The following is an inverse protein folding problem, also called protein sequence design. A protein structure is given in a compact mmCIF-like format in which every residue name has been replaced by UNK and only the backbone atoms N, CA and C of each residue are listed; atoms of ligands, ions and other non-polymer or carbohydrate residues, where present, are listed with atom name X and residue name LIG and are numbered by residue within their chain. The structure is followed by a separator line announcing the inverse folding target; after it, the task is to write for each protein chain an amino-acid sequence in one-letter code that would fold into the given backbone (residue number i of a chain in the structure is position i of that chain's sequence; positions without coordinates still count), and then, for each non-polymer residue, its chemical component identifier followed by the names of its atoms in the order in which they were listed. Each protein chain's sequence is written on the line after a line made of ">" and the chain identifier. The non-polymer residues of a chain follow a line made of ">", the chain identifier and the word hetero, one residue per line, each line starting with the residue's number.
data_IF_580813766774
#
_entry.id   IF_580813766774
#
_cell.length_a   1.000
_cell.length_b   1.000
_cell.length_c   1.000
_cell.angle_alpha   90.00
_cell.angle_beta   90.00
_cell.angle_gamma   90.00
#
_symmetry.space_group_name_H-M   'P 1'
#
loop_
_entity.id
_entity.type
_entity.pdbx_description
1 polymer ?
#
# COMPACT_ATOMS: atom_id res chain seq x y z
N UNK A 1 30.48 -21.75 17.78
CA UNK A 1 29.77 -21.69 18.89
C UNK A 1 29.23 -20.36 19.32
N UNK A 2 28.93 -19.25 18.96
CA UNK A 2 28.26 -17.95 18.82
C UNK A 2 26.42 -18.01 18.23
N UNK A 3 26.83 -18.74 17.53
CA UNK A 3 25.44 -19.07 16.87
C UNK A 3 24.09 -19.60 17.67
N UNK A 4 23.74 -20.29 18.75
CA UNK A 4 23.82 -20.59 19.92
C UNK A 4 23.01 -19.68 21.14
N UNK A 5 24.09 -18.85 21.38
CA UNK A 5 23.64 -18.11 22.64
C UNK A 5 22.69 -16.95 22.23
N UNK A 6 23.09 -16.63 20.44
CA UNK A 6 22.28 -15.57 20.13
C UNK A 6 20.81 -16.04 20.23
N UNK A 7 20.18 -16.81 19.65
CA UNK A 7 18.96 -17.44 19.21
C UNK A 7 18.29 -17.71 20.24
N UNK A 8 18.86 -17.91 22.03
CA UNK A 8 18.48 -18.37 23.19
C UNK A 8 17.67 -17.03 23.47
N UNK A 9 18.32 -15.85 23.38
CA UNK A 9 18.36 -14.29 23.44
C UNK A 9 17.30 -13.88 23.13
N UNK A 10 17.04 -14.56 21.94
CA UNK A 10 15.85 -14.11 20.94
C UNK A 10 14.57 -15.12 21.36
N UNK A 11 14.43 -16.10 21.95
CA UNK A 11 13.61 -17.08 22.19
C UNK A 11 12.43 -17.05 23.35
N UNK A 12 13.27 -15.96 24.63
CA UNK A 12 12.42 -15.36 25.44
C UNK A 12 12.16 -13.87 25.26
N UNK A 13 12.58 -13.41 24.22
CA UNK A 13 12.21 -11.85 24.07
C UNK A 13 10.38 -11.40 23.21
N UNK A 14 10.69 -12.65 22.16
CA UNK A 14 9.10 -12.58 21.74
C UNK A 14 8.31 -13.07 22.64
N UNK A 15 8.39 -14.31 23.51
CA UNK A 15 7.12 -14.49 24.42
C UNK A 15 6.96 -13.56 25.36
N UNK A 16 8.15 -12.79 25.94
CA UNK A 16 7.96 -11.82 26.90
C UNK A 16 7.24 -10.74 26.20
N UNK A 17 7.67 -10.23 25.17
CA UNK A 17 6.72 -9.27 24.50
C UNK A 17 5.70 -9.15 24.25
N UNK A 18 4.71 -10.37 23.81
CA UNK A 18 3.40 -11.05 23.94
C UNK A 18 2.72 -10.67 25.16
N UNK A 19 3.44 -11.41 26.40
CA UNK A 19 2.48 -11.08 27.73
C UNK A 19 2.79 -9.50 28.07
N UNK A 20 3.67 -8.85 27.98
CA UNK A 20 3.77 -7.40 27.99
C UNK A 20 2.85 -6.79 27.83
N UNK A 21 2.11 -7.60 25.92
CA UNK A 21 1.05 -6.58 25.57
C UNK A 21 -0.10 -7.16 25.91
N UNK A 22 -0.25 -8.18 26.70
CA UNK A 22 -1.58 -8.91 27.16
C UNK A 22 -2.11 -9.92 26.40
N UNK A 23 -1.49 -9.92 25.40
CA UNK A 23 -2.34 -11.15 24.16
C UNK A 23 -2.27 -12.20 24.60
N UNK A 24 -3.17 -12.85 24.55
CA UNK A 24 -3.12 -14.99 24.50
C UNK A 24 -2.70 -14.75 23.17
N UNK A 25 -1.51 -16.27 22.89
CA UNK A 25 -1.37 -16.85 21.68
C UNK A 25 -2.31 -16.67 20.65
N UNK A 26 -3.48 -16.89 20.82
CA UNK A 26 -4.75 -17.11 19.88
C UNK A 26 -5.09 -16.23 19.64
N UNK A 27 -5.22 -15.06 20.38
CA UNK A 27 -5.34 -13.43 19.96
C UNK A 27 -4.24 -12.87 19.02
N UNK A 28 -3.05 -13.31 19.35
CA UNK A 28 -1.67 -12.40 18.54
C UNK A 28 -1.40 -13.05 17.07
N UNK A 29 -1.89 -14.44 17.28
CA UNK A 29 -1.97 -14.93 16.31
C UNK A 29 -3.15 -14.87 15.16
N UNK A 30 -4.56 -14.41 15.70
CA UNK A 30 -5.57 -13.53 14.81
C UNK A 30 -5.11 -12.38 14.41
N UNK A 31 -4.65 -11.42 15.04
CA UNK A 31 -4.00 -10.19 14.46
C UNK A 31 -2.71 -10.35 13.80
N UNK A 32 -1.78 -11.63 13.78
CA UNK A 32 -1.14 -11.67 12.76
C UNK A 32 -1.62 -12.35 11.91
N UNK A 33 -3.18 -12.68 12.06
CA UNK A 33 -3.41 -13.94 10.39
C UNK A 33 -3.27 -15.03 10.16
N UNK A 34 -2.41 -15.20 11.30
CA UNK A 34 -1.82 -16.82 10.76
C UNK A 34 -2.12 -17.75 12.11
N UNK A 35 -1.99 -19.41 11.70
CA UNK A 35 -2.57 -20.16 13.04
C UNK A 35 -2.06 -20.33 13.97
N UNK A 36 -2.72 -20.39 15.06
CA UNK A 36 -2.00 -20.95 16.37
C UNK A 36 -0.66 -21.59 16.56
N UNK A 37 -0.35 -22.69 15.57
CA UNK A 37 0.00 -23.63 15.40
C UNK A 37 1.49 -22.76 14.77
N UNK A 38 1.28 -22.12 13.97
CA UNK A 38 2.65 -21.20 13.09
C UNK A 38 2.95 -19.81 14.15
N UNK A 39 2.11 -19.12 15.25
CA UNK A 39 2.60 -18.33 16.16
C UNK A 39 3.07 -19.14 17.24
N UNK A 40 2.78 -20.57 17.85
CA UNK A 40 3.83 -21.20 18.71
C UNK A 40 4.86 -21.36 18.19
N UNK A 41 5.07 -21.82 16.58
CA UNK A 41 6.67 -22.14 15.68
C UNK A 41 7.45 -20.93 15.69
N UNK A 42 6.91 -19.52 15.75
CA UNK A 42 7.68 -18.31 15.67
C UNK A 42 7.94 -18.28 17.27
N UNK A 43 7.19 -18.01 18.49
CA UNK A 43 7.67 -18.15 19.62
C UNK A 43 8.70 -19.16 19.50
N UNK A 44 8.74 -20.20 19.37
CA UNK A 44 10.21 -21.19 19.16
C UNK A 44 10.85 -21.36 19.27
N UNK A 45 10.94 -20.65 18.02
CA UNK A 45 12.16 -20.19 16.89
C UNK A 45 11.53 -19.37 15.81
N UNK A 46 11.60 -17.67 15.61
CA UNK A 46 11.54 -17.00 14.82
C UNK A 46 12.17 -17.36 13.29
N UNK A 47 13.14 -17.48 13.51
CA UNK A 47 14.30 -18.68 12.07
C UNK A 47 13.31 -19.66 11.65
N UNK A 48 12.28 -20.13 11.94
CA UNK A 48 11.83 -21.41 11.53
C UNK A 48 10.44 -20.84 10.75
N UNK A 49 10.14 -19.87 10.58
CA UNK A 49 8.99 -19.18 10.13
C UNK A 49 9.18 -18.46 8.56
N UNK A 50 8.15 -18.08 7.87
CA UNK A 50 8.69 -17.96 6.37
C UNK A 50 9.05 -15.82 6.91
N UNK A 51 10.08 -15.41 5.79
CA UNK A 51 10.04 -13.86 6.78
C UNK A 51 8.88 -13.19 6.82
N UNK A 52 8.11 -12.97 5.73
CA UNK A 52 6.30 -12.72 5.81
C UNK A 52 5.60 -13.42 6.99
N UNK A 53 5.25 -14.40 7.63
CA UNK A 53 5.07 -15.00 8.56
C UNK A 53 5.52 -14.32 9.63
N UNK A 54 6.94 -13.95 9.75
CA UNK A 54 7.73 -13.97 10.97
C UNK A 54 7.46 -12.52 11.09
N UNK A 55 7.72 -11.07 10.29
CA UNK A 55 6.99 -9.54 9.97
C UNK A 55 5.76 -9.43 10.25
N UNK A 56 5.06 -10.45 9.76
CA UNK A 56 4.00 -10.39 10.64
C UNK A 56 3.14 -10.41 12.36
N UNK A 57 4.36 -11.61 12.48
CA UNK A 57 3.86 -11.56 13.93
C UNK A 57 4.63 -10.70 15.01
N UNK A 58 6.15 -10.07 14.41
CA UNK A 58 6.61 -8.94 14.56
C UNK A 58 6.02 -7.63 14.87
N UNK A 59 5.16 -7.46 13.85
CA UNK A 59 4.64 -5.94 13.99
C UNK A 59 3.25 -6.42 14.91
N UNK A 60 2.80 -7.53 15.22
CA UNK A 60 1.79 -7.87 16.52
C UNK A 60 2.64 -7.36 17.79
N UNK A 61 3.84 -7.76 17.76
CA UNK A 61 4.79 -7.32 18.99
C UNK A 61 4.63 -5.58 19.36
N UNK A 62 4.76 -5.14 18.41
CA UNK A 62 5.34 -3.40 17.79
C UNK A 62 6.76 -3.59 17.83
N UNK A 63 7.05 -4.60 16.93
CA UNK A 63 8.87 -4.84 16.59
C UNK A 63 8.73 -4.57 15.48
N UNK A 64 7.84 -4.66 14.26
CA UNK A 64 7.67 -4.59 13.07
C UNK A 64 7.25 -3.47 12.22
N UNK A 65 8.13 -2.34 12.55
CA UNK A 65 8.17 -1.17 12.01
C UNK A 65 8.71 -1.87 10.45
N UNK A 66 8.17 -2.08 9.34
CA UNK A 66 8.49 -2.15 8.20
C UNK A 66 8.35 -2.95 7.25
N UNK A 67 7.33 -3.03 6.05
CA UNK A 67 7.04 -3.64 5.22
C UNK A 67 8.00 -4.83 4.39
N UNK A 68 7.40 -5.71 3.94
CA UNK A 68 7.83 -6.56 2.80
C UNK A 68 7.53 -6.18 1.47
N UNK A 69 8.73 -5.68 0.77
CA UNK A 69 9.50 -5.92 0.01
C UNK A 69 10.21 -7.45 0.16
N UNK A 70 9.24 -8.43 -0.64
CA UNK A 70 9.71 -9.69 -0.22
C UNK A 70 11.17 -10.03 -0.81
N UNK A 71 11.89 -8.67 -1.01
CA UNK A 71 13.16 -9.20 -1.72
C UNK A 71 14.05 -8.78 -0.62
N UNK A 72 14.19 -8.32 0.40
CA UNK A 72 14.95 -8.37 1.41
C UNK A 72 16.21 -9.07 1.92
N UNK A 73 15.82 -10.02 1.34
CA UNK A 73 16.96 -11.41 1.46
C UNK A 73 17.39 -11.76 0.74
N UNK A 74 16.82 -11.53 -0.77
CA UNK A 74 17.11 -11.96 -1.95
C UNK A 74 18.16 -10.67 -2.41
N UNK A 75 19.01 -10.81 -2.78
CA UNK A 75 19.70 -9.49 -3.84
C UNK A 75 19.42 -9.70 -5.13
N UNK A 76 19.08 -10.91 -5.96
CA UNK A 76 18.27 -11.02 -7.06
C UNK A 76 16.79 -10.04 -7.35
N UNK A 77 15.82 -10.67 -6.20
CA UNK A 77 14.76 -9.69 -6.19
C UNK A 77 14.44 -8.66 -6.35
N UNK A 78 15.95 -7.75 -5.33
CA UNK A 78 16.01 -6.22 -4.99
C UNK A 78 16.15 -5.90 -6.25
N UNK A 79 17.07 -6.77 -6.90
CA UNK A 79 17.70 -6.00 -8.16
C UNK A 79 16.80 -6.26 -9.64
N UNK A 80 16.01 -7.31 -9.23
CA UNK A 80 14.94 -7.29 -10.56
C UNK A 80 13.97 -6.14 -10.44
N UNK A 81 13.45 -6.05 -8.89
CA UNK A 81 12.53 -4.78 -8.24
C UNK A 81 12.54 -3.21 -9.24
N UNK A 82 14.23 -3.14 -8.94
CA UNK A 82 14.63 -1.84 -8.84
C UNK A 82 14.73 -1.71 -10.75
N UNK A 83 15.03 -2.38 -11.48
CA UNK A 83 15.65 -2.75 -12.69
C UNK A 83 14.29 -1.35 -13.72
N UNK A 84 13.26 -1.53 -13.02
CA UNK A 84 12.03 -1.24 -14.02
C UNK A 84 12.34 0.20 -13.91
N UNK A 85 12.20 0.76 -12.16
CA UNK A 85 12.32 2.26 -11.69
C UNK A 85 13.76 2.65 -12.02
N UNK A 86 14.73 2.21 -11.69
CA UNK A 86 16.26 3.06 -12.14
C UNK A 86 16.38 3.90 -13.15
N UNK A 87 15.74 3.85 -14.23
CA UNK A 87 15.62 4.69 -15.31
C UNK A 87 13.38 5.29 -15.96
N UNK A 88 13.28 4.85 -15.27
CA UNK A 88 11.74 5.37 -15.14
C UNK A 88 11.65 7.19 -15.03
N UNK A 89 10.71 7.48 -15.88
CA UNK A 89 11.00 9.04 -15.85
C UNK A 89 9.68 9.16 -14.38
N UNK A 90 8.88 8.58 -14.28
CA UNK A 90 8.07 8.36 -13.56
C UNK A 90 7.92 8.47 -11.43
N UNK A 91 8.49 7.07 -11.49
CA UNK A 91 9.22 6.87 -10.10
C UNK A 91 10.59 7.06 -10.10
N UNK A 92 11.37 7.18 -9.02
CA UNK A 92 12.47 6.27 -8.33
C UNK A 92 12.16 4.92 -7.95
N UNK A 93 12.98 3.70 -7.71
CA UNK A 93 13.03 2.48 -7.04
C UNK A 93 12.50 2.64 -5.69
N UNK A 94 12.74 3.57 -5.07
CA UNK A 94 12.24 3.97 -3.16
C UNK A 94 11.03 4.76 -3.28
N UNK A 95 10.37 5.65 -4.22
CA UNK A 95 9.27 5.81 -4.29
C UNK A 95 8.16 4.91 -4.66
N UNK A 96 8.63 4.35 -5.70
CA UNK A 96 7.83 2.83 -6.38
C UNK A 96 7.59 2.06 -4.57
N UNK A 97 8.81 1.72 -4.61
CA UNK A 97 8.41 1.03 -2.86
C UNK A 97 7.69 1.50 -1.76
N UNK A 98 8.14 2.69 -1.59
CA UNK A 98 7.51 3.64 -0.65
C UNK A 98 5.61 3.05 -0.70
N UNK A 99 5.48 3.47 -1.84
CA UNK A 99 3.84 3.45 -2.53
C UNK A 99 3.04 1.75 -2.40
N UNK A 100 4.50 1.12 -2.95
CA UNK A 100 3.41 -0.57 -2.81
C UNK A 100 3.57 -0.88 -1.65
N UNK A 101 4.33 -0.54 -0.49
CA UNK A 101 4.55 -0.57 1.12
C UNK A 101 3.30 0.04 1.43
N UNK A 102 2.56 1.17 1.17
CA UNK A 102 1.16 1.62 1.56
C UNK A 102 0.12 0.95 1.44
N UNK A 103 0.03 0.54 0.25
CA UNK A 103 -0.94 -0.48 -0.39
C UNK A 103 -0.95 -1.88 0.45
N UNK A 104 0.46 -2.31 0.31
CA UNK A 104 0.56 -3.65 1.30
C UNK A 104 -0.12 -3.45 3.00
N UNK A 105 0.43 -2.66 3.23
CA UNK A 105 -0.26 -1.89 4.55
C UNK A 105 -1.56 -2.16 4.98
N UNK A 106 -2.23 -1.32 4.05
CA UNK A 106 -3.89 -1.57 3.61
C UNK A 106 -4.66 -2.18 3.42
N UNK A 107 -3.85 -3.70 2.26
CA UNK A 107 -4.39 -4.93 2.41
C UNK A 107 -4.04 -5.38 3.60
N UNK A 108 -3.25 -5.90 4.37
CA UNK A 108 -3.17 -6.92 5.13
C UNK A 108 -3.00 -6.27 6.58
N UNK A 109 -3.10 -4.96 7.14
CA UNK A 109 -3.70 -4.34 8.08
C UNK A 109 -4.86 -4.03 8.09
N UNK A 110 -5.16 -3.08 7.45
CA UNK A 110 -6.12 -1.76 7.91
C UNK A 110 -7.37 -2.32 7.64
N UNK A 111 -7.53 -3.02 5.83
CA UNK A 111 -9.19 -3.46 5.19
C UNK A 111 -8.80 -4.86 5.64
N UNK A 112 -7.63 -5.89 5.81
CA UNK A 112 -8.57 -7.26 6.14
C UNK A 112 -8.40 -6.86 7.86
N UNK A 113 -8.16 -6.41 8.47
CA UNK A 113 -8.34 -5.93 9.50
C UNK A 113 -10.24 -5.89 9.90
N UNK A 114 -10.45 -4.56 9.30
CA UNK A 114 -11.33 -3.98 9.73
C UNK A 114 -12.95 -4.81 9.20
N UNK A 115 -12.80 -5.51 7.79
CA UNK A 115 -13.13 -6.36 7.26
C UNK A 115 -13.83 -7.69 8.15
N UNK A 116 -12.49 -7.87 8.77
CA UNK A 116 -13.07 -9.19 10.05
C UNK A 116 -13.73 -9.22 11.27
N UNK A 117 -13.32 -7.66 11.66
CA UNK A 117 -13.53 -7.31 13.12
C UNK A 117 -15.51 -6.82 12.86
N UNK A 118 -16.32 -7.06 13.38
CA UNK A 118 -17.31 -6.46 13.38
C UNK A 118 -17.65 -5.23 14.24
N UNK A 119 -18.15 -3.72 14.07
CA UNK A 119 -18.01 -3.07 14.83
C UNK A 119 -16.69 -2.12 15.25
N UNK A 120 -15.18 -2.59 14.54
CA UNK A 120 -14.18 -1.97 14.73
C UNK A 120 -13.88 -0.31 15.10
N UNK A 121 -14.33 -0.03 13.84
CA UNK A 121 -14.64 1.69 14.24
C UNK A 121 -15.32 1.92 12.23
N UNK A 122 -15.77 3.10 12.60
CA UNK A 122 -16.19 3.92 10.92
C UNK A 122 -15.11 3.67 9.91
N UNK A 123 -15.79 2.85 8.77
CA UNK A 123 -14.93 2.78 7.64
C UNK A 123 -13.76 4.29 7.22
N UNK A 124 -14.84 4.78 6.86
CA UNK A 124 -14.02 6.63 6.41
C UNK A 124 -13.13 6.86 7.80
N UNK A 125 -12.43 6.37 8.55
CA UNK A 125 -11.84 6.54 9.66
C UNK A 125 -10.15 5.07 9.38
N UNK A 126 -10.38 4.65 8.10
CA UNK A 126 -9.89 3.62 8.76
C UNK A 126 -8.76 3.73 6.71
N UNK A 127 -7.94 3.81 6.40
CA UNK A 127 -7.18 4.00 5.62
C UNK A 127 -7.35 2.65 3.80
N UNK A 128 -7.50 2.86 2.83
CA UNK A 128 -7.44 4.76 2.21
C UNK A 128 -8.71 5.27 2.37
N UNK A 129 -9.74 5.12 2.90
CA UNK A 129 -11.33 5.65 3.12
C UNK A 129 -10.97 6.64 3.79
N UNK A 130 -10.09 6.81 4.65
CA UNK A 130 -9.56 7.98 5.37
C UNK A 130 -9.19 9.68 4.88
N UNK A 131 -8.73 9.04 4.49
CA UNK A 131 -8.13 10.07 2.97
C UNK A 131 -9.30 10.56 1.77
N UNK A 132 -10.49 10.01 1.58
CA UNK A 132 -11.44 10.46 0.74
C UNK A 132 -12.50 11.36 1.39
N UNK A 133 -12.88 12.47 0.61
CA UNK A 133 -13.66 12.97 1.35
C UNK A 133 -15.31 12.34 1.62
N UNK A 134 -15.64 13.42 2.88
CA UNK A 134 -16.93 12.38 3.50
C UNK A 134 -17.81 12.31 2.57
N UNK A 135 -18.40 13.54 1.84
CA UNK A 135 -19.36 12.97 0.25
C UNK A 135 -18.90 11.76 -0.02
N UNK A 136 -17.87 11.44 -0.77
CA UNK A 136 -18.00 10.02 -1.34
C UNK A 136 -18.22 8.90 -0.29
N UNK A 137 -17.47 9.49 1.04
CA UNK A 137 -17.85 7.98 2.24
C UNK A 137 -19.28 8.10 2.49
N UNK A 138 -19.99 8.95 2.59
CA UNK A 138 -21.50 8.82 2.83
C UNK A 138 -22.01 7.87 1.63
N UNK A 139 -22.17 7.84 0.09
CA UNK A 139 -22.23 7.26 -0.66
C UNK A 139 -22.17 5.72 -0.53
N UNK A 140 -20.81 5.41 -0.09
CA UNK A 140 -20.40 3.76 0.26
C UNK A 140 -20.68 3.19 1.11
N UNK A 141 -21.05 4.13 2.64
CA UNK A 141 -21.47 3.79 4.01
C UNK A 141 -20.57 2.72 4.52
N UNK A 142 -20.65 2.04 5.42
CA UNK A 142 -20.09 1.04 5.89
C UNK A 142 -19.77 -0.42 5.51
N UNK A 143 -19.86 -0.32 3.85
CA UNK A 143 -20.29 -1.39 2.67
C UNK A 143 -18.76 -1.85 2.68
N UNK A 144 -19.10 -3.24 3.48
CA UNK A 144 -18.13 -4.60 4.12
C UNK A 144 -17.81 -5.42 2.59
N UNK A 145 -18.39 -5.30 1.41
CA UNK A 145 -18.04 -5.80 0.32
C UNK A 145 -17.00 -5.21 -0.28
N UNK A 146 -18.07 -3.30 -0.25
CA UNK A 146 -17.11 -2.72 -1.09
C UNK A 146 -15.29 -2.52 -0.85
N UNK A 147 -15.44 -2.70 0.72
CA UNK A 147 -14.36 -2.47 1.50
C UNK A 147 -13.26 -3.71 1.15
N UNK A 148 -13.74 -5.03 0.78
CA UNK A 148 -12.99 -5.87 0.39
C UNK A 148 -12.79 -6.18 -1.14
N UNK A 149 -13.78 -4.96 -1.77
CA UNK A 149 -12.71 -5.31 -2.92
C UNK A 149 -12.10 -3.88 -3.50
N UNK A 150 -11.94 -3.18 -2.89
CA UNK A 150 -11.10 -1.94 -2.50
C UNK A 150 -9.46 -2.64 -2.44
N UNK A 151 -9.70 -3.39 -0.97
CA UNK A 151 -8.94 -4.01 -0.61
C UNK A 151 -7.99 -5.24 -1.60
N UNK A 152 -8.72 -5.56 -2.65
CA UNK A 152 -8.09 -6.16 -3.56
C UNK A 152 -7.64 -5.20 -5.16
N UNK A 153 -8.47 -4.25 -5.21
CA UNK A 153 -7.45 -3.66 -5.91
C UNK A 153 -6.06 -2.95 -5.41
N UNK A 154 -5.87 -2.63 -4.15
CA UNK A 154 -4.75 -2.03 -3.16
C UNK A 154 -3.49 -3.06 -3.80
N UNK A 155 -3.66 -4.85 -3.32
CA UNK A 155 -3.24 -5.85 -3.56
C UNK A 155 -2.86 -5.38 -5.19
N UNK A 156 -3.37 -5.41 -6.09
CA UNK A 156 -3.56 -5.50 -7.83
C UNK A 156 -2.54 -4.67 -7.57
N UNK A 157 -2.79 -3.61 -7.36
CA UNK A 157 -1.79 -2.09 -7.94
C UNK A 157 -0.57 -2.22 -7.25
N UNK A 158 -0.54 -2.77 -6.18
CA UNK A 158 0.76 -3.21 -5.23
C UNK A 158 1.77 -3.95 -6.31
N UNK A 159 1.44 -5.19 -6.68
CA UNK A 159 1.80 -6.08 -7.61
C UNK A 159 2.43 -5.78 -8.62
N UNK A 160 1.70 -4.60 -9.18
CA UNK A 160 1.43 -3.93 -10.19
C UNK A 160 3.27 -3.42 -10.49
N UNK A 161 3.23 -2.39 -9.35
CA UNK A 161 4.30 -1.59 -8.61
C UNK A 161 5.87 -2.70 -8.91
N UNK A 162 5.41 -3.54 -8.36
CA UNK A 162 6.32 -4.52 -8.21
C UNK A 162 6.81 -5.22 -9.36
N UNK A 163 6.42 -5.13 -10.55
CA UNK A 163 6.48 -5.10 -11.43
C UNK A 163 6.79 -4.41 -12.29
N UNK A 164 7.10 -3.20 -12.03
CA UNK A 164 7.94 -2.05 -12.92
C UNK A 164 6.64 -1.56 -13.76
N UNK A 165 5.17 -1.87 -13.21
CA UNK A 165 3.85 -1.37 -13.54
C UNK A 165 3.55 0.50 -13.02
N UNK A 166 3.07 1.19 -13.88
CA UNK A 166 2.32 2.52 -13.40
C UNK A 166 1.27 2.02 -12.57
N UNK A 167 0.96 2.43 -12.02
CA UNK A 167 -0.47 2.06 -11.20
C UNK A 167 -1.33 2.93 -11.86
N UNK A 168 -1.58 4.03 -13.00
CA UNK A 168 -2.44 5.33 -13.54
C UNK A 168 -2.06 4.99 -15.06
N UNK A 169 -3.13 5.64 -15.90
CA UNK A 169 -2.97 5.46 -17.19
C UNK A 169 -3.33 4.13 -17.91
N UNK A 170 -3.96 3.16 -16.60
CA UNK A 170 -4.19 2.18 -17.41
C UNK A 170 -6.28 1.54 -17.47
N UNK A 171 -5.70 0.05 -18.03
CA UNK A 171 -7.51 -0.07 -18.46
C UNK A 171 -8.39 -0.20 -16.79
N UNK A 172 -7.96 -0.06 -16.00
CA UNK A 172 -8.58 -0.27 -14.40
C UNK A 172 -9.97 0.53 -14.37
N UNK A 173 -10.77 0.21 -13.30
CA UNK A 173 -11.76 0.47 -12.56
C UNK A 173 -11.17 1.54 -11.92
N UNK A 174 -12.17 2.87 -12.15
CA UNK A 174 -11.91 4.26 -11.72
C UNK A 174 -11.11 4.55 -10.06
N UNK A 175 -11.55 3.89 -9.33
CA UNK A 175 -11.00 3.41 -8.01
C UNK A 175 -9.83 3.19 -7.70
N UNK A 176 -9.26 2.70 -8.97
CA UNK A 176 -7.49 2.67 -8.88
C UNK A 176 -6.91 3.97 -9.10
N UNK A 177 -7.16 5.00 -9.11
CA UNK A 177 -6.63 6.32 -9.33
C UNK A 177 -6.67 6.77 -7.70
N UNK A 178 -8.15 6.93 -7.54
CA UNK A 178 -8.13 7.77 -6.28
C UNK A 178 -7.47 6.79 -4.91
N UNK A 179 -7.04 5.78 -5.20
CA UNK A 179 -6.53 5.03 -4.10
C UNK A 179 -5.01 4.98 -4.40
N UNK A 180 -4.53 5.11 -5.67
CA UNK A 180 -2.84 5.89 -5.95
C UNK A 180 -2.59 7.17 -5.59
N UNK A 181 -3.96 7.71 -5.85
CA UNK A 181 -3.47 9.44 -4.88
C UNK A 181 -3.41 9.63 -3.98
N UNK A 182 -4.10 9.03 -3.11
CA UNK A 182 -4.11 8.68 -1.38
C UNK A 182 -3.21 8.32 -0.61
N UNK A 183 -1.97 7.09 -1.67
CA UNK A 183 -0.67 6.38 -1.51
C UNK A 183 -0.24 7.31 -1.69
N UNK A 184 0.10 8.42 -2.50
CA UNK A 184 1.12 9.65 -2.58
C UNK A 184 0.87 10.52 -1.66
N UNK A 185 -0.20 10.80 -1.26
CA UNK A 185 -0.29 11.53 0.05
C UNK A 185 0.73 11.21 1.20
N UNK A 186 0.09 9.28 1.05
CA UNK A 186 0.92 8.78 2.57
C UNK A 186 2.65 8.50 2.28
N UNK A 187 3.02 7.94 1.55
CA UNK A 187 4.17 7.19 0.66
C UNK A 187 5.48 8.16 1.21
N UNK A 188 5.42 9.66 1.22
CA UNK A 188 6.36 10.11 1.28
C UNK A 188 6.73 10.39 3.10
N UNK A 189 6.03 9.98 4.00
CA UNK A 189 6.15 9.45 5.30
C UNK A 189 6.62 7.93 5.62
N UNK A 190 6.59 6.81 4.58
CA UNK A 190 7.81 5.91 4.59
C UNK A 190 9.09 5.62 5.05
N UNK A 191 9.51 6.15 4.25
CA UNK A 191 10.91 6.34 4.53
C UNK A 191 11.41 6.69 5.34
N UNK A 192 10.89 7.55 5.86
CA UNK A 192 10.77 8.54 7.37
C UNK A 192 11.14 7.52 8.59
N UNK A 193 9.97 7.22 8.53
CA UNK A 193 9.77 5.89 9.56
C UNK A 193 10.46 4.62 9.39
N UNK A 194 11.21 4.38 8.57
CA UNK A 194 11.45 3.33 8.32
C UNK A 194 12.78 3.01 7.26
N UNK A 195 13.82 3.92 7.32
CA UNK A 195 14.54 4.08 6.58
C UNK A 195 15.02 2.71 6.04
N UNK A 196 15.56 1.77 7.23
CA UNK A 196 16.47 0.71 6.56
C UNK A 196 16.29 -0.44 5.49
N UNK A 197 14.12 -0.02 5.47
CA UNK A 197 13.74 -0.52 3.93
C UNK A 197 14.44 -0.04 3.10
N UNK A 198 15.01 1.17 2.60
CA UNK A 198 15.21 1.89 1.35
C UNK A 198 16.67 2.14 1.25
N UNK A 199 17.51 1.24 2.51
CA UNK A 199 19.06 1.41 2.44
C UNK A 199 19.46 0.23 1.40
N UNK A 200 18.63 -0.58 0.66
CA UNK A 200 19.24 -1.73 -0.10
C UNK A 200 18.92 -0.90 -1.79
N UNK A 201 18.30 0.02 -2.09
CA UNK A 201 17.12 0.59 -3.11
C UNK A 201 17.94 1.71 -3.40
N UNK A 202 18.15 1.38 -4.79
CA UNK A 202 19.31 2.26 -5.56
C UNK A 202 18.57 3.35 -5.41
N UNK A 203 19.66 4.85 -5.07
CA UNK A 203 18.64 6.40 -5.34
C UNK A 203 18.22 6.41 -6.67
N UNK A 204 17.13 7.01 -6.98
CA UNK A 204 16.80 7.71 -8.26
C UNK A 204 17.69 8.05 -9.14
N UNK A 205 17.91 8.13 -10.11
CA UNK A 205 18.97 9.24 -10.70
C UNK A 205 18.80 10.08 -10.76
N UNK A 206 19.49 11.30 -10.33
CA UNK A 206 18.59 12.64 -10.32
C UNK A 206 18.77 13.01 -11.55
N UNK A 207 17.61 13.34 -12.41
CA UNK A 207 17.03 13.27 -13.89
C UNK A 207 16.52 15.16 -13.37
N UNK A 208 16.95 15.81 -14.32
CA UNK A 208 16.63 17.16 -15.28
C UNK A 208 15.15 17.22 -15.38
N UNK A 209 14.26 17.39 -15.42
CA UNK A 209 12.79 17.13 -15.94
C UNK A 209 13.04 18.45 -17.52
N UNK A 210 12.11 18.37 -18.08
CA UNK A 210 12.75 19.52 -19.46
C UNK A 210 12.38 21.11 -18.91
N UNK A 211 12.49 21.23 -17.64
CA UNK A 211 12.31 22.86 -17.09
C UNK A 211 13.42 22.56 -16.57
N UNK A 212 14.34 21.68 -16.30
CA UNK A 212 15.80 21.67 -15.55
C UNK A 212 15.41 21.71 -13.43
N UNK A 213 14.77 20.85 -13.36
CA UNK A 213 14.42 20.87 -12.33
C UNK A 213 14.75 19.11 -11.77
N UNK A 214 15.84 19.25 -10.94
CA UNK A 214 16.39 17.45 -10.32
C UNK A 214 14.80 16.98 -9.65
N UNK A 215 14.88 15.40 -10.32
CA UNK A 215 14.24 14.36 -9.80
C UNK A 215 14.68 13.62 -9.08
N UNK A 216 14.81 13.69 -7.91
CA UNK A 216 15.13 12.42 -6.88
C UNK A 216 14.44 12.24 -5.64
N UNK A 217 14.67 11.37 -4.60
CA UNK A 217 13.76 10.27 -4.00
C UNK A 217 12.43 11.36 -2.81
N UNK A 218 13.36 12.26 -3.08
CA UNK A 218 12.47 13.06 -2.19
C UNK A 218 11.51 14.17 -2.59
N UNK A 219 11.62 14.72 -3.59
CA UNK A 219 10.41 15.18 -4.29
C UNK A 219 9.56 14.72 -4.57
N UNK A 220 8.44 14.49 -4.07
CA UNK A 220 6.60 13.93 -4.76
C UNK A 220 5.96 14.83 -5.10
N UNK A 221 5.93 16.08 -4.90
CA UNK A 221 5.34 16.88 -5.94
C UNK A 221 5.29 16.65 -7.22
N UNK A 222 6.55 15.77 -8.12
CA UNK A 222 6.41 15.51 -9.29
C UNK A 222 5.20 14.57 -10.04
N UNK A 223 5.11 13.73 -8.97
CA UNK A 223 4.52 12.62 -9.04
C UNK A 223 3.06 13.02 -9.10
N UNK A 224 2.53 14.31 -8.09
CA UNK A 224 0.94 14.55 -8.85
C UNK A 224 1.14 15.54 -9.96
N UNK A 225 2.37 16.10 -10.24
CA UNK A 225 1.84 17.02 -12.20
C UNK A 225 2.11 15.74 -12.44
N UNK A 226 2.89 14.63 -12.48
CA UNK A 226 2.89 14.06 -13.94
C UNK A 226 1.20 12.92 -14.01
N UNK A 227 1.06 12.70 -12.76
CA UNK A 227 -0.36 11.98 -12.54
C UNK A 227 -1.23 12.59 -13.12
N UNK A 228 -1.41 14.15 -13.09
CA UNK A 228 -2.73 14.88 -13.44
C UNK A 228 -2.65 14.56 -14.95
N UNK A 229 -1.54 14.74 -15.26
CA UNK A 229 -0.65 15.28 -16.83
C UNK A 229 -1.30 13.99 -17.68
N UNK A 230 -0.96 12.20 -16.65
CA UNK A 230 -1.95 11.41 -17.31
C UNK A 230 -3.08 10.83 -17.39
N UNK A 231 -3.37 11.54 -16.14
CA UNK A 231 -5.36 11.55 -15.83
C UNK A 231 -5.98 12.12 -17.44
N UNK A 232 -5.12 13.01 -17.08
CA UNK A 232 -6.47 13.93 -18.74
C UNK A 232 -6.07 12.98 -19.43
N UNK A 233 -5.40 11.99 -19.71
CA UNK A 233 -5.33 11.25 -21.00
C UNK A 233 -5.14 9.91 -20.84
N UNK A 234 -5.90 9.71 -19.72
CA UNK A 234 -6.84 8.37 -19.37
C UNK A 234 -7.87 8.18 -20.26
N UNK A 235 -8.31 7.22 -20.15
CA UNK A 235 -10.01 6.89 -20.76
C UNK A 235 -11.10 7.57 -19.47
N UNK A 236 -10.53 7.67 -18.66
CA UNK A 236 -11.25 8.49 -17.04
C UNK A 236 -11.12 9.52 -17.03
N UNK A 237 -9.91 10.06 -17.41
CA UNK A 237 -9.73 11.64 -17.89
C UNK A 237 -10.98 11.99 -19.20
N UNK A 238 -10.69 11.27 -19.91
CA UNK A 238 -11.64 12.02 -21.14
C UNK A 238 -13.56 11.21 -20.79
N UNK A 239 -13.64 10.27 -20.36
CA UNK A 239 -15.06 10.05 -20.31
C UNK A 239 -15.72 11.06 -18.99
N UNK A 240 -14.76 11.07 -17.85
CA UNK A 240 -15.10 12.09 -17.06
C UNK A 240 -15.12 13.83 -17.51
N UNK A 241 -14.62 13.99 -18.68
CA UNK A 241 -14.26 15.38 -19.01
C UNK A 241 -12.99 16.10 -18.07
N UNK A 242 -12.27 15.10 -18.02
CA UNK A 242 -10.86 15.60 -17.02
C UNK A 242 -11.53 16.13 -15.75
N UNK A 243 -12.25 15.44 -15.02
CA UNK A 243 -12.22 15.81 -13.56
C UNK A 243 -11.35 15.40 -12.85
N UNK A 244 -10.50 16.07 -11.74
CA UNK A 244 -9.42 15.75 -11.40
C UNK A 244 -9.27 14.09 -10.33
N UNK A 245 -8.32 13.67 -10.72
CA UNK A 245 -8.53 12.16 -9.38
C UNK A 245 -7.94 12.47 -8.33
N UNK A 246 -7.91 13.94 -7.92
CA UNK A 246 -7.60 13.97 -6.39
C UNK A 246 -8.88 14.98 -5.80
N UNK A 247 -9.75 14.80 -6.81
CA UNK A 247 -11.45 15.15 -6.61
C UNK A 247 -11.59 14.63 -5.45
N UNK A 248 -11.83 12.97 -5.33
CA UNK A 248 -12.47 12.45 -3.98
C UNK A 248 -11.72 12.73 -2.86
N UNK A 249 -10.22 13.05 -3.32
CA UNK A 249 -9.23 13.29 -1.98
C UNK A 249 -8.94 14.70 -1.37
N UNK A 250 -9.41 15.31 -1.94
CA UNK A 250 -9.86 17.19 -1.16
C UNK A 250 -10.70 17.15 -0.66
N UNK A 251 -10.94 17.75 0.62
CA UNK A 251 -12.23 18.50 1.05
C UNK A 251 -12.74 19.78 0.56
N UNK A 252 -14.35 19.46 0.39
CA UNK A 252 -15.08 20.75 -0.22
C UNK A 252 -14.34 20.69 -1.76
N UNK A 253 -13.50 19.71 -2.53
CA UNK A 253 -13.57 20.38 -4.01
C UNK A 253 -14.53 20.29 -4.67
N UNK A 254 -14.76 21.41 -5.25
CA UNK A 254 -15.88 22.15 -5.99
C UNK A 254 -16.64 21.08 -7.28
N UNK A 255 -15.76 20.13 -8.07
CA UNK A 255 -16.26 19.45 -8.97
C UNK A 255 -16.29 18.32 -8.13
N UNK A 256 -16.86 17.71 -7.03
CA UNK A 256 -16.34 16.08 -6.67
C UNK A 256 -18.20 16.02 -6.45
N UNK A 257 -19.33 17.21 -6.64
CA UNK A 257 -20.46 17.00 -6.22
C UNK A 257 -21.13 16.47 -7.26
N UNK A 258 -20.19 17.12 -9.35
CA UNK A 258 -20.62 16.72 -10.50
C UNK A 258 -20.18 15.60 -10.77
N UNK A 259 -18.84 14.53 -10.12
CA UNK A 259 -18.40 13.50 -10.36
C UNK A 259 -19.39 12.79 -9.68
N UNK A 260 -19.56 12.56 -7.81
CA UNK A 260 -20.38 11.56 -7.37
C UNK A 260 -21.87 11.66 -8.36
N UNK A 261 -22.44 12.87 -9.16
CA UNK A 261 -23.95 12.95 -9.76
C UNK A 261 -23.85 12.17 -11.03
N UNK A 262 -22.60 12.07 -12.15
CA UNK A 262 -22.46 11.40 -12.96
C UNK A 262 -21.83 9.85 -13.16
N UNK A 263 -21.00 9.84 -11.74
CA UNK A 263 -20.47 8.51 -11.60
C UNK A 263 -20.14 8.20 -10.10
N UNK A 264 -21.34 7.64 -9.71
CA UNK A 264 -21.62 7.16 -8.38
C UNK A 264 -20.61 6.36 -7.99
N UNK A 265 -19.91 6.04 -6.53
CA UNK A 265 -19.09 5.49 -6.22
C UNK A 265 -19.37 3.63 -6.35
N UNK A 266 -20.23 3.44 -5.65
CA UNK A 266 -20.63 2.54 -6.51
C UNK A 266 -19.96 1.43 -7.52
N UNK A 267 -20.02 2.26 -8.53
CA UNK A 267 -19.88 1.71 -9.75
C UNK A 267 -18.34 1.99 -10.37
N UNK A 268 -17.52 2.66 -9.11
CA UNK A 268 -15.89 3.30 -9.02
C UNK A 268 -15.16 1.80 -9.58
N UNK A 269 -15.75 0.64 -8.60
CA UNK A 269 -14.99 -0.72 -9.19
C UNK A 269 -15.57 -1.41 -10.32
N UNK A 270 -15.98 -0.99 -11.43
CA UNK A 270 -16.85 -1.91 -11.98
C UNK A 270 -15.78 -1.42 -13.09
N UNK A 271 -15.82 -2.78 -13.89
CA UNK A 271 -14.54 -2.42 -15.59
C UNK A 271 -14.83 -2.21 -16.32
N UNK A 272 -14.12 -1.82 -17.11
CA UNK A 272 -14.13 -0.97 -18.53
C UNK A 272 -15.07 -1.43 -19.37
N UNK A 273 -16.69 -0.86 -19.88
CA UNK A 273 -17.10 -1.67 -21.09
C UNK A 273 -15.95 -2.45 -22.21
N UNK A 274 -14.83 -1.75 -22.23
CA UNK A 274 -14.20 -1.51 -23.69
C UNK A 274 -12.87 -2.66 -23.26
N UNK A 275 -12.60 -3.06 -22.06
CA UNK A 275 -11.97 -4.09 -22.00
C UNK A 275 -12.05 -5.45 -22.43
N UNK A 276 -12.74 -6.00 -23.75
CA UNK A 276 -13.38 -7.06 -24.17
C UNK A 276 -12.28 -6.57 -25.56
N UNK A 277 -10.90 -7.03 -25.23
CA UNK A 277 -9.59 -7.49 -26.44
C UNK A 277 -8.46 -7.32 -25.75
N UNK A 278 -7.65 -8.51 -25.09
CA UNK A 278 -6.29 -8.60 -25.05
C UNK A 278 -6.08 -10.05 -24.15
N UNK A 279 -6.60 -11.14 -25.02
CA UNK A 279 -6.35 -12.19 -24.77
C UNK A 279 -4.53 -12.80 -25.12
#
# INVERSE_FOLDING_TARGET
>A
MRRRADTITQMGDVREARVELGLSQSEAARRASVSVATWRRFEGDPGSVSARTRHACERVLGRGDGVHLDSQSDPLGQEMFSIPWVQSPYFSPRQAAAVASVMDDWTHHDLDQWIRIPNASPLHTIPPFSEFDIRVMITIGENRAYAAAVRERCRHLSVRIQRGGLPFGCTGPYIDEPIFGATVLRAPTIPRNTPELFDALPEGINRTDGAGQLRGDHRWAHLDRAFSELAEESAWGQKLGCIPWDAPLHPDHAELPALLAAHHPHTWLDARPDSIADH
#
